data_IF_243911636005
#
_entry.id   IF_243911636005
#
_cell.length_a   1.000
_cell.length_b   1.000
_cell.length_c   1.000
_cell.angle_alpha   90.00
_cell.angle_beta   90.00
_cell.angle_gamma   90.00
#
_symmetry.space_group_name_H-M   'P 1'
#
loop_
_entity.id
_entity.type
_entity.pdbx_description
1 polymer ?
#
# COMPACT_ATOMS: atom_id res chain seq x y z
N UNK A 1 -0.10 0.30 -0.97
CA UNK A 1 0.83 1.69 -0.61
C UNK A 1 0.42 3.19 -1.36
N UNK A 2 -0.29 3.20 -2.42
CA UNK A 2 -0.80 4.94 -2.89
C UNK A 2 -2.46 5.06 -1.71
N UNK A 3 -2.69 4.31 -0.82
CA UNK A 3 -3.97 4.68 0.65
C UNK A 3 -3.05 5.17 1.26
N UNK A 4 -2.10 4.36 1.97
CA UNK A 4 -0.90 5.22 2.88
C UNK A 4 -0.19 6.42 2.74
N UNK A 5 0.38 6.50 1.68
CA UNK A 5 0.92 7.77 0.99
C UNK A 5 -0.05 8.86 0.72
N UNK A 6 -1.53 8.49 0.87
CA UNK A 6 -2.61 9.38 1.05
C UNK A 6 -3.15 10.10 2.34
N UNK A 7 -3.15 9.13 2.99
CA UNK A 7 -3.97 9.26 4.68
C UNK A 7 -2.48 9.30 5.30
N UNK A 8 -1.52 8.95 5.48
CA UNK A 8 -0.59 9.72 6.31
C UNK A 8 -0.22 10.97 6.56
N UNK A 9 -0.51 11.51 7.35
CA UNK A 9 -0.11 13.27 8.10
C UNK A 9 1.02 13.94 7.29
N UNK A 10 2.07 12.82 7.12
CA UNK A 10 3.30 13.33 7.06
C UNK A 10 4.04 12.00 5.87
N UNK A 11 5.28 12.67 5.27
CA UNK A 11 5.67 12.09 4.14
C UNK A 11 6.48 10.54 5.15
N UNK A 12 6.76 9.64 4.30
CA UNK A 12 7.75 8.44 4.81
C UNK A 12 8.39 7.78 3.74
N UNK A 13 10.01 7.22 4.23
CA UNK A 13 10.89 7.23 3.16
C UNK A 13 10.95 5.11 3.68
N UNK A 14 11.64 4.68 2.85
CA UNK A 14 11.97 3.10 2.98
C UNK A 14 13.78 3.16 3.51
N UNK A 15 13.82 2.56 4.78
CA UNK A 15 15.08 2.29 5.66
C UNK A 15 15.50 1.05 5.71
N UNK A 16 14.23 -0.25 4.94
CA UNK A 16 14.50 -1.44 4.74
C UNK A 16 13.60 -2.08 3.81
N UNK A 17 14.17 -3.05 2.79
CA UNK A 17 13.41 -3.63 2.41
C UNK A 17 14.29 -4.81 1.61
N UNK A 18 13.58 -6.28 1.89
CA UNK A 18 13.59 -7.29 1.32
C UNK A 18 12.67 -7.77 0.26
N UNK A 19 12.85 -8.01 -0.60
CA UNK A 19 12.18 -8.91 -2.42
C UNK A 19 12.61 -10.29 -2.43
N UNK A 20 11.09 -10.85 -2.12
CA UNK A 20 11.63 -12.54 -2.47
C UNK A 20 11.29 -12.74 -4.07
N UNK A 21 11.95 -13.40 -5.20
CA UNK A 21 12.49 -14.03 -6.12
C UNK A 21 12.08 -15.55 -6.15
N UNK A 22 10.85 -15.70 -7.07
CA UNK A 22 10.97 -17.24 -7.48
C UNK A 22 12.51 -17.22 -8.30
N UNK A 23 13.07 -18.50 -8.45
CA UNK A 23 14.34 -18.96 -9.18
C UNK A 23 14.14 -18.73 -10.56
N UNK A 24 13.13 -19.04 -11.09
CA UNK A 24 12.32 -19.20 -12.37
C UNK A 24 11.39 -17.57 -13.18
N UNK A 25 11.42 -16.71 -12.29
CA UNK A 25 11.11 -15.24 -12.13
C UNK A 25 11.89 -13.90 -12.25
N UNK A 26 11.48 -13.14 -12.89
CA UNK A 26 12.11 -11.43 -12.39
C UNK A 26 11.78 -10.78 -11.37
N UNK A 27 10.10 -10.63 -10.95
CA UNK A 27 9.41 -9.90 -10.04
C UNK A 27 9.54 -10.74 -9.06
N UNK A 28 9.62 -9.75 -8.07
CA UNK A 28 9.81 -10.31 -6.42
C UNK A 28 8.31 -11.32 -6.06
N UNK A 29 7.67 -12.55 -5.64
CA UNK A 29 6.58 -12.88 -5.14
C UNK A 29 6.21 -12.47 -3.49
N UNK A 30 6.98 -12.17 -3.03
CA UNK A 30 6.64 -11.13 -1.18
C UNK A 30 8.00 -9.99 -1.12
N UNK A 31 7.12 -9.08 -0.48
CA UNK A 31 8.41 -8.41 -0.16
C UNK A 31 7.74 -7.79 0.97
N UNK A 32 8.72 -7.56 2.39
CA UNK A 32 8.92 -7.24 3.57
C UNK A 32 9.59 -5.75 3.53
N UNK A 33 9.28 -4.68 3.64
CA UNK A 33 9.32 -3.16 3.78
C UNK A 33 9.07 -2.75 5.05
N UNK A 34 10.30 -1.82 5.59
CA UNK A 34 10.17 -0.84 6.74
C UNK A 34 10.83 0.43 6.23
N UNK A 35 9.84 1.39 6.55
CA UNK A 35 9.68 2.74 6.28
C UNK A 35 9.94 3.43 7.94
N UNK A 36 10.10 4.91 7.36
CA UNK A 36 9.90 5.87 8.88
C UNK A 36 9.64 7.32 8.39
N UNK A 37 8.72 7.40 8.84
CA UNK A 37 7.87 8.64 8.91
C UNK A 37 9.35 10.02 9.10
N UNK A 38 9.23 11.49 8.57
CA UNK A 38 10.30 12.31 8.67
C UNK A 38 10.33 12.73 10.19
N UNK A 39 9.17 12.35 11.51
CA UNK A 39 9.35 12.48 12.85
C UNK A 39 9.68 11.21 13.60
N UNK A 40 10.15 10.20 13.08
CA UNK A 40 10.85 8.50 13.48
C UNK A 40 9.87 8.00 13.57
N UNK A 41 8.21 8.30 13.44
CA UNK A 41 7.49 6.96 13.50
C UNK A 41 7.54 5.77 12.73
N UNK A 42 7.80 4.55 12.74
CA UNK A 42 7.87 3.18 12.02
C UNK A 42 6.47 3.15 11.26
N UNK A 43 7.07 2.59 9.99
CA UNK A 43 5.82 2.32 8.86
C UNK A 43 6.11 0.66 8.68
N UNK A 44 5.40 -0.23 8.65
CA UNK A 44 5.47 -1.58 8.17
C UNK A 44 4.63 -2.05 6.95
N UNK A 45 5.40 -3.08 6.27
CA UNK A 45 4.37 -3.38 4.90
C UNK A 45 4.72 -4.49 4.75
N UNK A 46 3.91 -5.33 4.77
CA UNK A 46 4.00 -7.24 4.22
C UNK A 46 3.19 -6.90 2.94
N UNK A 47 3.98 -8.09 1.59
CA UNK A 47 3.13 -8.25 0.50
C UNK A 47 3.57 -9.60 0.44
N UNK A 48 2.63 -10.63 0.31
CA UNK A 48 2.53 -11.74 -0.05
C UNK A 48 1.65 -12.77 -1.09
N UNK A 49 1.73 -12.92 -2.66
CA UNK A 49 1.45 -13.70 -3.25
C UNK A 49 1.57 -14.83 -2.73
N UNK A 50 1.61 -15.55 -2.35
CA UNK A 50 1.77 -17.13 -1.18
C UNK A 50 0.64 -16.96 -0.60
N UNK A 51 0.32 -16.37 0.18
CA UNK A 51 -1.02 -16.64 0.84
C UNK A 51 -1.93 -17.79 0.66
N UNK A 52 -2.28 -18.42 1.44
CA UNK A 52 -3.04 -19.31 1.15
C UNK A 52 -4.50 -19.10 2.30
N UNK A 53 -5.77 -19.03 2.11
CA UNK A 53 -6.56 -19.02 3.02
C UNK A 53 -6.69 -17.49 2.61
N UNK A 54 -7.87 -16.94 4.00
CA UNK A 54 -8.31 -16.13 3.46
C UNK A 54 -7.84 -14.82 3.45
N UNK A 55 -7.86 -13.84 2.38
CA UNK A 55 -7.19 -13.13 1.53
C UNK A 55 -7.47 -11.59 2.64
N UNK A 56 -5.94 -11.01 2.62
CA UNK A 56 -6.03 -10.01 3.83
C UNK A 56 -5.45 -8.78 3.12
N UNK A 57 -6.45 -7.68 2.66
CA UNK A 57 -5.88 -6.19 2.38
C UNK A 57 -6.21 -4.92 3.52
N UNK A 58 -5.18 -5.28 4.59
CA UNK A 58 -5.67 -4.49 5.27
C UNK A 58 -4.32 -3.45 5.76
N UNK A 59 -4.88 -2.48 6.34
CA UNK A 59 -4.08 -0.91 6.39
C UNK A 59 -4.28 -0.77 8.04
N UNK A 60 -3.37 -0.90 9.29
CA UNK A 60 -4.07 -0.77 10.53
C UNK A 60 -3.41 0.41 11.04
N UNK A 61 -3.60 1.11 11.50
CA UNK A 61 -3.06 2.56 12.66
C UNK A 61 -3.58 2.58 13.87
N UNK A 62 -2.54 2.42 14.97
CA UNK A 62 -2.29 2.42 15.86
C UNK A 62 -1.86 4.01 16.77
N UNK A 63 -3.11 4.63 17.22
CA UNK A 63 -3.14 5.78 17.87
C UNK A 63 -3.74 6.10 19.30
N UNK A 64 -3.15 7.62 20.26
CA UNK A 64 -3.39 7.57 21.00
C UNK A 64 -5.28 7.55 21.60
N UNK A 65 -5.72 7.70 20.30
CA UNK A 65 -7.43 8.04 20.22
C UNK A 65 -8.04 6.63 19.96
N UNK A 66 -7.17 5.73 19.74
CA UNK A 66 -7.72 4.04 19.34
C UNK A 66 -6.78 4.18 17.96
N UNK A 67 -7.97 2.66 17.72
CA UNK A 67 -6.92 1.71 16.51
C UNK A 67 -8.04 2.03 15.38
N UNK A 68 -7.58 2.16 13.94
CA UNK A 68 -7.95 2.31 12.55
C UNK A 68 -7.41 1.21 11.98
N UNK A 69 -8.46 0.45 11.46
CA UNK A 69 -8.06 -0.74 10.28
C UNK A 69 -9.57 -0.12 8.62
N UNK A 70 -8.16 0.04 8.09
CA UNK A 70 -8.85 0.17 6.26
C UNK A 70 -8.97 -1.30 6.17
N UNK A 71 -9.97 -1.85 6.01
CA UNK A 71 -9.89 -3.41 5.33
C UNK A 71 -10.59 -3.75 3.65
N UNK A 72 -10.25 -4.27 3.12
CA UNK A 72 -10.90 -4.93 1.88
C UNK A 72 -10.51 -3.88 0.78
N UNK A 73 -9.19 -3.76 0.43
CA UNK A 73 -8.97 -2.41 -0.75
C UNK A 73 -9.24 -0.83 -0.06
N UNK A 74 -9.67 -0.82 0.92
CA UNK A 74 -9.95 0.80 1.80
C UNK A 74 -11.53 1.04 1.16
N UNK A 75 -12.22 0.09 1.10
CA UNK A 75 -14.10 -0.06 1.25
C UNK A 75 -14.42 -0.12 2.54
N UNK A 76 -13.81 -0.59 3.11
CA UNK A 76 -14.20 -0.77 4.70
C UNK A 76 -13.37 0.02 5.47
N UNK A 77 -14.22 1.17 6.42
CA UNK A 77 -13.63 1.69 7.53
C UNK A 77 -13.78 1.23 9.08
N UNK A 78 -13.25 1.08 9.86
CA UNK A 78 -13.22 0.13 11.33
C UNK A 78 -12.36 1.17 12.63
N UNK A 79 -13.01 1.77 13.40
CA UNK A 79 -13.12 2.58 14.33
C UNK A 79 -12.70 1.91 15.72
N UNK A 80 -12.04 1.23 16.16
CA UNK A 80 -11.70 0.38 17.65
C UNK A 80 -12.93 -0.78 17.65
N UNK A 81 -13.26 -1.30 16.72
CA UNK A 81 -13.88 -2.55 16.44
C UNK A 81 -15.05 -1.67 15.68
N UNK A 82 -15.51 -0.85 15.87
CA UNK A 82 -16.77 -0.15 15.20
C UNK A 82 -16.55 -0.07 13.89
N UNK A 83 -17.51 -0.76 13.14
CA UNK A 83 -17.32 -0.36 11.32
C UNK A 83 -18.07 1.09 11.43
N UNK A 84 -17.18 2.13 10.69
CA UNK A 84 -18.08 3.73 10.64
C UNK A 84 -18.02 3.84 9.15
N UNK A 85 -17.70 3.19 7.69
CA UNK A 85 -17.68 3.48 6.58
C UNK A 85 -17.81 1.46 6.04
N UNK A 86 -19.03 1.20 5.43
CA UNK A 86 -19.11 0.07 5.02
C UNK A 86 -20.16 1.18 3.29
N UNK A 87 -18.86 0.91 2.39
CA UNK A 87 -19.30 1.49 1.14
C UNK A 87 -19.39 0.34 -0.07
N UNK A 88 -20.33 0.28 -1.29
CA UNK A 88 -19.75 -0.43 -2.13
C UNK A 88 -18.75 0.29 -2.76
N UNK A 89 -17.53 -0.37 -3.36
CA UNK A 89 -16.77 -0.04 -4.35
C UNK A 89 -16.98 0.84 -5.93
N UNK A 90 -16.97 2.14 -6.09
CA UNK A 90 -17.35 3.48 -6.52
C UNK A 90 -15.78 3.70 -7.07
N UNK A 91 -14.40 2.83 -6.99
CA UNK A 91 -13.39 3.10 -7.36
C UNK A 91 -13.19 4.17 -8.68
N UNK A 92 -13.44 3.18 -9.79
CA UNK A 92 -13.84 3.17 -10.95
C UNK A 92 -14.52 4.91 -11.39
N UNK A 93 -15.33 4.76 -10.72
CA UNK A 93 -16.83 6.04 -11.03
C UNK A 93 -16.16 7.30 -10.49
N UNK A 94 -15.46 7.25 -9.38
CA UNK A 94 -14.57 8.52 -8.20
C UNK A 94 -13.89 9.03 -9.51
N UNK A 95 -12.74 8.04 -9.61
CA UNK A 95 -11.83 8.15 -11.02
C UNK A 95 -12.38 9.46 -11.84
N UNK A 96 -13.09 8.78 -12.87
CA UNK A 96 -13.74 9.00 -13.98
C UNK A 96 -14.41 10.51 -13.76
N UNK A 97 -14.87 10.89 -12.34
CA UNK A 97 -15.47 12.15 -12.75
C UNK A 97 -14.54 13.26 -12.24
N UNK A 98 -13.18 12.70 -11.47
CA UNK A 98 -12.38 13.59 -11.01
C UNK A 98 -11.15 13.77 -12.26
N UNK A 99 -11.11 13.10 -13.27
CA UNK A 99 -10.58 12.92 -14.70
C UNK A 99 -11.35 13.94 -15.71
N UNK A 100 -12.71 13.78 -15.85
CA UNK A 100 -13.24 14.73 -15.95
C UNK A 100 -13.49 16.14 -15.66
N UNK A 101 -13.36 16.64 -14.08
CA UNK A 101 -12.81 17.50 -13.54
C UNK A 101 -11.60 18.47 -14.23
N UNK A 102 -10.68 17.35 -13.99
CA UNK A 102 -9.03 18.08 -14.15
C UNK A 102 -9.02 18.30 -15.92
N UNK A 103 -9.54 17.78 -16.76
CA UNK A 103 -9.40 18.19 -18.35
C UNK A 103 -10.54 19.33 -18.54
N UNK A 104 -11.66 19.80 -17.76
CA UNK A 104 -12.40 20.75 -17.70
C UNK A 104 -11.51 22.37 -17.30
N UNK A 105 -11.12 21.73 -15.95
CA UNK A 105 -9.78 22.75 -15.99
C UNK A 105 -8.90 23.07 -16.35
N UNK A 106 -8.04 21.88 -17.43
CA UNK A 106 -6.87 22.32 -18.10
C UNK A 106 -6.10 21.88 -16.85
N UNK A 107 -6.12 20.96 -16.08
CA UNK A 107 -4.70 20.87 -14.77
C UNK A 107 -4.42 19.43 -14.91
N UNK A 108 -3.38 18.87 -14.18
CA UNK A 108 -3.10 17.25 -14.26
C UNK A 108 -2.80 17.20 -12.84
N UNK A 109 -3.38 15.90 -12.41
CA UNK A 109 -3.14 15.36 -10.83
C UNK A 109 -2.10 14.11 -11.45
N UNK A 110 -1.10 14.25 -10.73
CA UNK A 110 0.03 12.89 -10.87
C UNK A 110 1.23 13.52 -10.07
N UNK A 111 0.23 12.06 -8.82
CA UNK A 111 1.36 11.97 -7.42
C UNK A 111 2.27 10.63 -7.72
N UNK A 112 3.26 11.03 -8.20
CA UNK A 112 4.62 9.57 -8.07
C UNK A 112 4.67 9.11 -6.38
N UNK A 113 4.61 9.51 -5.37
CA UNK A 113 4.79 9.26 -4.12
C UNK A 113 4.88 7.60 -4.00
N UNK A 114 3.66 7.12 -4.43
CA UNK A 114 3.53 6.12 -4.29
C UNK A 114 4.11 4.72 -5.55
N UNK A 115 4.84 5.12 -6.42
CA UNK A 115 5.96 4.23 -7.14
C UNK A 115 7.32 4.54 -6.87
N UNK A 116 7.68 5.93 -6.58
CA UNK A 116 8.83 6.30 -5.95
C UNK A 116 9.31 5.17 -4.65
N UNK A 117 8.16 4.81 -4.13
CA UNK A 117 8.55 3.97 -2.93
C UNK A 117 8.78 2.05 -3.32
N UNK A 118 8.01 1.71 -4.38
CA UNK A 118 8.01 1.05 -5.35
C UNK A 118 9.43 1.05 -6.17
N UNK A 119 10.02 2.11 -6.55
CA UNK A 119 11.20 2.24 -7.33
C UNK A 119 12.20 2.02 -5.99
N UNK A 120 12.12 2.65 -4.69
CA UNK A 120 13.11 2.74 -3.84
C UNK A 120 12.81 1.08 -2.93
N UNK A 121 12.03 0.56 -3.19
CA UNK A 121 11.89 -0.77 -2.54
C UNK A 121 12.95 -1.68 -3.44
N UNK A 122 12.98 -1.36 -5.16
CA UNK A 122 14.08 -2.07 -5.96
C UNK A 122 15.36 -1.53 -5.87
N UNK A 123 15.64 -0.24 -5.69
CA UNK A 123 16.74 -0.03 -5.44
C UNK A 123 17.56 -0.39 -4.30
N UNK A 124 16.82 -0.38 -3.79
CA UNK A 124 17.70 -0.76 -1.80
C UNK A 124 17.17 -1.96 -1.40
N UNK A 125 16.39 -2.80 -2.16
CA UNK A 125 15.77 -4.20 -1.82
C UNK A 125 17.17 -5.47 -1.88
N UNK A 126 17.45 -5.90 -0.70
CA UNK A 126 17.98 -6.94 -0.25
C UNK A 126 17.29 -8.10 -1.53
N UNK A 127 18.01 -8.97 -2.37
CA UNK A 127 17.27 -9.72 -2.94
C UNK A 127 17.54 -11.02 -1.90
N UNK A 128 16.18 -12.06 -2.18
CA UNK A 128 16.46 -12.95 -1.26
C UNK A 128 15.60 -14.18 -2.73
N UNK A 129 15.92 -15.34 -2.76
CA UNK A 129 15.76 -16.11 -4.03
C UNK A 129 15.49 -17.31 -2.85
N UNK A 130 13.86 -17.67 -3.95
CA UNK A 130 12.36 -19.05 -3.31
C UNK A 130 12.49 -19.84 -4.14
N UNK A 131 12.27 -21.10 -4.00
CA UNK A 131 11.59 -21.77 -5.33
C UNK A 131 11.44 -21.37 -6.66
N UNK A 132 11.73 -22.57 -7.52
CA UNK A 132 10.39 -22.02 -8.40
C UNK A 132 9.15 -21.96 -8.65
N UNK A 133 8.19 -20.68 -9.33
CA UNK A 133 6.93 -20.52 -8.81
C UNK A 133 6.54 -21.32 -10.49
N UNK A 134 5.46 -22.62 -10.07
CA UNK A 134 4.69 -23.12 -11.15
C UNK A 134 3.03 -23.05 -10.46
N UNK A 135 2.36 -22.89 -11.74
CA UNK A 135 0.96 -22.63 -11.47
C UNK A 135 0.46 -24.04 -11.28
#
# INVERSE_FOLDING_TARGET
>A
LSIVTRIMPETFHLVRSELTFPANRAAPIAASLAFETKSGLPVAAEFDWRQTGPQTWDIRVETEEGTIVLTHGGSRLIVDGEAQIVEEDREYRNLYRDFVALVTKGDSDTDFSPLVHVADAFMLGRRIETEAFED
#
